data_IF_285241432744
#
_entry.id   IF_285241432744
#
_cell.length_a   1.000
_cell.length_b   1.000
_cell.length_c   1.000
_cell.angle_alpha   90.00
_cell.angle_beta   90.00
_cell.angle_gamma   90.00
#
_symmetry.space_group_name_H-M   'P 1'
#
loop_
_entity.id
_entity.type
_entity.pdbx_description
1 polymer ?
#
# COMPACT_ATOMS: atom_id res chain seq x y z
N UNK A 1 -7.59 30.96 5.33
CA UNK A 1 -7.89 30.94 4.13
C UNK A 1 -9.20 31.68 3.99
N UNK A 2 -9.34 32.33 2.68
CA UNK A 2 -10.40 32.79 2.78
C UNK A 2 -11.47 31.47 2.52
N UNK A 3 -12.95 31.63 3.62
CA UNK A 3 -13.69 30.70 3.21
C UNK A 3 -14.86 31.13 2.25
N UNK A 4 -14.48 30.07 1.26
CA UNK A 4 -15.32 30.51 -0.19
C UNK A 4 -17.05 29.51 0.61
N UNK A 5 -17.94 31.21 1.10
CA UNK A 5 -19.37 30.40 0.77
C UNK A 5 -19.86 29.70 0.31
N UNK A 6 -20.07 28.71 0.89
CA UNK A 6 -21.01 27.50 0.02
C UNK A 6 -22.59 27.93 -0.39
N UNK A 7 -22.40 28.17 -1.60
CA UNK A 7 -23.59 28.53 -2.19
C UNK A 7 -25.02 27.63 -1.75
N UNK A 8 -25.27 27.04 -1.52
CA UNK A 8 -26.54 25.65 -1.75
C UNK A 8 -26.38 25.24 -3.35
N UNK A 9 -27.12 24.56 -3.31
CA UNK A 9 -27.25 23.85 -5.05
C UNK A 9 -27.26 22.47 -5.22
N UNK A 10 -27.35 21.70 -6.26
CA UNK A 10 -27.37 20.42 -6.22
C UNK A 10 -25.43 20.91 -7.55
N UNK A 11 -25.04 19.02 -8.01
CA UNK A 11 -23.96 19.43 -8.60
C UNK A 11 -24.22 20.33 -10.19
N UNK A 12 -23.71 21.12 -11.11
CA UNK A 12 -24.13 21.00 -12.34
C UNK A 12 -22.83 21.59 -12.87
N UNK A 13 -22.71 19.85 -13.49
CA UNK A 13 -20.95 19.48 -14.18
C UNK A 13 -20.94 20.28 -15.08
N UNK A 14 -21.81 19.69 -15.89
CA UNK A 14 -22.55 19.91 -17.22
C UNK A 14 -22.25 21.71 -17.38
N UNK A 15 -22.87 22.76 -16.91
CA UNK A 15 -22.69 23.92 -17.00
C UNK A 15 -21.07 24.41 -16.66
N UNK A 16 -20.57 23.24 -15.52
CA UNK A 16 -19.29 23.84 -15.30
C UNK A 16 -18.27 23.94 -16.36
N UNK A 17 -18.48 22.08 -17.39
CA UNK A 17 -17.77 22.23 -19.14
C UNK A 17 -18.19 23.14 -19.90
N UNK A 18 -19.16 23.96 -20.01
CA UNK A 18 -19.63 24.74 -20.89
C UNK A 18 -19.21 26.22 -20.58
N UNK A 19 -19.08 26.32 -19.15
CA UNK A 19 -18.06 27.15 -18.85
C UNK A 19 -16.66 27.27 -19.26
N UNK A 20 -15.93 26.44 -19.00
CA UNK A 20 -14.26 26.04 -19.51
C UNK A 20 -14.26 25.98 -20.86
N UNK A 21 -15.46 25.77 -21.82
CA UNK A 21 -15.07 26.08 -23.33
C UNK A 21 -15.23 27.23 -23.40
N UNK A 22 -16.28 28.41 -22.46
CA UNK A 22 -15.81 29.62 -23.05
C UNK A 22 -14.84 30.68 -22.69
N UNK A 23 -14.66 29.98 -21.38
CA UNK A 23 -12.74 30.44 -21.10
C UNK A 23 -11.92 30.36 -21.83
N UNK A 24 -11.65 28.83 -22.35
CA UNK A 24 -10.59 28.19 -22.91
C UNK A 24 -10.87 28.70 -24.44
N UNK A 25 -11.98 28.94 -25.19
CA UNK A 25 -12.14 29.68 -26.47
C UNK A 25 -10.85 31.33 -26.86
N UNK A 26 -11.10 31.42 -25.64
CA UNK A 26 -10.08 32.71 -26.09
C UNK A 26 -8.67 32.48 -25.33
N UNK A 27 -7.97 31.22 -25.26
CA UNK A 27 -6.84 30.82 -24.98
C UNK A 27 -5.81 31.16 -26.30
N UNK A 28 -4.95 31.48 -26.13
CA UNK A 28 -3.21 31.17 -27.50
C UNK A 28 -3.32 30.27 -27.82
N UNK A 29 -3.50 29.81 -28.89
CA UNK A 29 -3.46 28.31 -29.64
C UNK A 29 -2.33 27.78 -29.27
N UNK A 30 -1.14 28.15 -28.77
CA UNK A 30 0.06 26.96 -28.56
C UNK A 30 0.29 27.02 -26.43
N UNK A 31 -0.57 27.68 -26.27
CA UNK A 31 -0.95 27.15 -24.62
C UNK A 31 -1.30 26.31 -24.55
N UNK A 32 -0.52 25.60 -23.51
CA UNK A 32 -1.11 24.48 -22.95
C UNK A 32 -2.60 24.63 -21.90
N UNK A 33 -3.48 23.80 -22.18
CA UNK A 33 -4.72 24.19 -21.87
C UNK A 33 -5.23 22.97 -20.70
N UNK A 34 -5.44 22.74 -19.31
CA UNK A 34 -5.60 21.84 -18.41
C UNK A 34 -7.29 22.19 -17.71
N UNK A 35 -8.15 21.35 -17.46
CA UNK A 35 -9.14 21.26 -16.70
C UNK A 35 -9.04 20.33 -15.91
N UNK A 36 -8.96 21.06 -14.55
CA UNK A 36 -9.14 19.80 -13.47
C UNK A 36 -10.90 20.38 -12.71
N UNK A 37 -11.38 18.82 -13.06
CA UNK A 37 -12.70 19.29 -12.09
C UNK A 37 -12.71 18.53 -11.03
N UNK A 38 -13.91 18.77 -9.78
CA UNK A 38 -13.52 18.89 -8.65
C UNK A 38 -14.73 18.31 -8.32
N UNK A 39 -15.70 17.76 -7.90
CA UNK A 39 -17.14 17.44 -7.73
C UNK A 39 -17.15 16.27 -6.92
N UNK A 40 -18.32 16.56 -6.07
CA UNK A 40 -18.67 15.88 -4.63
C UNK A 40 -20.09 14.87 -5.27
N UNK A 41 -21.02 14.77 -6.59
CA UNK A 41 -22.22 14.55 -6.68
C UNK A 41 -22.24 14.41 -8.36
N UNK A 42 -23.36 14.05 -8.78
CA UNK A 42 -23.83 13.66 -9.83
C UNK A 42 -24.08 15.05 -10.86
N UNK A 43 -24.09 14.97 -11.97
CA UNK A 43 -24.61 16.52 -13.03
C UNK A 43 -25.96 16.43 -12.98
N UNK A 44 -26.51 17.28 -12.27
CA UNK A 44 -28.30 17.74 -12.40
C UNK A 44 -28.80 18.53 -13.59
N UNK A 45 -27.90 18.96 -14.78
CA UNK A 45 -27.98 19.74 -15.89
C UNK A 45 -27.88 19.07 -17.23
N UNK A 46 -27.67 17.63 -17.08
CA UNK A 46 -27.23 16.43 -18.14
C UNK A 46 -26.43 16.16 -18.37
N UNK A 47 -26.15 15.32 -19.03
CA UNK A 47 -24.64 14.35 -19.33
C UNK A 47 -23.43 15.41 -19.38
N UNK A 48 -22.32 15.61 -18.99
CA UNK A 48 -21.38 16.48 -19.27
C UNK A 48 -20.75 16.09 -20.07
N UNK A 49 -20.18 14.68 -20.78
CA UNK A 49 -19.43 13.68 -21.17
C UNK A 49 -18.96 14.40 -22.57
N UNK A 50 -20.22 14.61 -23.49
CA UNK A 50 -20.08 15.24 -24.77
C UNK A 50 -19.40 16.93 -25.11
N UNK A 51 -19.56 17.69 -23.66
CA UNK A 51 -18.80 19.08 -23.89
C UNK A 51 -17.05 18.58 -23.05
N UNK A 52 -16.90 17.20 -22.16
CA UNK A 52 -15.72 17.07 -21.94
C UNK A 52 -15.16 16.77 -23.39
N UNK A 53 -15.48 15.80 -24.17
CA UNK A 53 -15.01 15.54 -25.50
C UNK A 53 -15.21 16.43 -26.88
N UNK A 54 -15.66 17.94 -26.63
CA UNK A 54 -15.59 18.74 -27.29
C UNK A 54 -14.09 19.69 -26.98
N UNK A 55 -13.73 19.96 -25.51
CA UNK A 55 -12.53 20.01 -25.19
C UNK A 55 -11.42 19.45 -25.09
N UNK A 56 -11.63 18.17 -24.60
CA UNK A 56 -10.34 17.02 -25.36
C UNK A 56 -10.00 17.36 -27.25
N UNK A 57 -10.81 17.71 -27.79
CA UNK A 57 -10.76 17.68 -29.06
C UNK A 57 -10.01 19.04 -29.36
N UNK A 58 -9.98 20.33 -28.40
CA UNK A 58 -8.94 21.43 -29.03
C UNK A 58 -7.92 21.58 -27.57
N UNK A 59 -7.72 20.05 -27.64
CA UNK A 59 -6.16 20.13 -27.03
C UNK A 59 -6.25 20.66 -25.69
N UNK A 60 -7.07 20.53 -25.06
CA UNK A 60 -7.62 20.78 -23.39
C UNK A 60 -7.19 19.00 -22.91
N UNK A 61 -6.47 19.11 -21.81
CA UNK A 61 -6.51 17.99 -20.79
C UNK A 61 -7.04 17.92 -19.42
N UNK A 62 -8.15 16.90 -19.12
CA UNK A 62 -8.87 16.90 -18.10
C UNK A 62 -8.59 16.06 -17.21
N UNK A 63 -8.51 16.18 -15.81
CA UNK A 63 -8.67 15.89 -15.01
C UNK A 63 -9.94 15.84 -13.84
N UNK A 64 -9.92 14.53 -13.37
CA UNK A 64 -11.69 14.65 -12.95
C UNK A 64 -11.25 13.84 -11.18
N UNK A 65 -11.75 14.88 -10.21
CA UNK A 65 -11.53 14.13 -8.70
C UNK A 65 -13.04 14.30 -8.51
N UNK A 66 -13.40 12.86 -8.27
CA UNK A 66 -15.02 12.64 -7.67
C UNK A 66 -14.06 12.37 -5.97
N UNK A 67 -15.05 13.05 -4.98
CA UNK A 67 -15.15 13.34 -3.40
C UNK A 67 -16.48 12.51 -3.42
N UNK A 68 -16.16 11.03 -2.29
CA UNK A 68 -17.54 10.02 -1.53
C UNK A 68 -18.38 9.50 -2.99
N UNK A 69 -19.08 10.02 -3.13
CA UNK A 69 -20.28 10.36 -4.05
C UNK A 69 -20.46 10.56 -5.75
N UNK A 70 -19.22 10.44 -5.99
CA UNK A 70 -19.26 10.75 -7.38
C UNK A 70 -20.01 9.85 -8.57
N UNK A 71 -20.54 9.85 -9.91
CA UNK A 71 -20.64 9.01 -10.66
C UNK A 71 -19.00 8.89 -11.24
N UNK A 72 -18.72 7.42 -11.08
CA UNK A 72 -17.63 7.37 -11.25
C UNK A 72 -17.54 7.04 -13.02
N UNK A 73 -18.45 6.50 -13.48
CA UNK A 73 -18.56 6.31 -15.13
C UNK A 73 -18.49 7.41 -15.63
N UNK A 74 -18.97 8.48 -15.27
CA UNK A 74 -19.33 9.47 -16.29
C UNK A 74 -17.30 10.04 -15.83
N UNK A 75 -17.35 10.31 -14.68
CA UNK A 75 -15.98 10.80 -14.98
C UNK A 75 -15.13 10.29 -15.52
N UNK A 76 -14.85 9.18 -15.28
CA UNK A 76 -13.91 8.46 -15.59
C UNK A 76 -13.90 8.73 -17.53
N UNK A 77 -15.24 9.01 -18.02
CA UNK A 77 -15.51 9.09 -19.52
C UNK A 77 -15.03 10.37 -19.56
N UNK A 78 -15.01 11.68 -19.17
CA UNK A 78 -14.96 12.93 -18.99
C UNK A 78 -13.39 13.03 -19.27
N UNK A 79 -12.48 12.04 -18.39
CA UNK A 79 -11.36 12.82 -18.22
C UNK A 79 -10.01 11.84 -19.82
N UNK A 80 -8.91 12.79 -19.37
CA UNK A 80 -8.57 12.47 -20.69
C UNK A 80 -7.79 11.34 -20.50
N UNK A 81 -7.02 10.88 -21.59
CA UNK A 81 -6.05 9.44 -21.69
C UNK A 81 -4.87 10.18 -21.49
N UNK A 82 -3.96 8.85 -20.82
CA UNK A 82 -4.65 7.46 -19.94
C UNK A 82 -5.53 7.94 -19.17
N UNK A 83 -6.56 7.45 -19.25
CA UNK A 83 -7.68 7.61 -17.83
C UNK A 83 -7.46 7.29 -16.15
N UNK A 84 -6.25 6.38 -16.21
CA UNK A 84 -6.30 5.87 -15.00
C UNK A 84 -4.76 7.14 -14.47
N UNK A 85 -4.60 7.64 -15.51
CA UNK A 85 -3.76 9.24 -14.50
C UNK A 85 -4.24 10.27 -14.65
N UNK A 86 -5.23 10.48 -15.10
CA UNK A 86 -6.47 11.89 -15.41
C UNK A 86 -7.58 11.60 -14.01
N UNK A 87 -8.18 10.53 -13.97
CA UNK A 87 -9.24 10.28 -12.89
C UNK A 87 -8.80 10.07 -12.00
N UNK A 88 -9.60 10.49 -10.69
CA UNK A 88 -8.83 10.10 -9.04
C UNK A 88 -10.30 9.83 -8.70
N UNK A 89 -10.84 9.07 -7.80
CA UNK A 89 -11.97 8.96 -6.85
C UNK A 89 -11.44 8.83 -5.67
N UNK A 90 -12.34 9.96 -4.63
CA UNK A 90 -11.51 9.86 -3.08
C UNK A 90 -12.92 9.76 -2.14
N UNK A 91 -12.06 9.26 -1.19
CA UNK A 91 -13.13 9.38 -0.07
C UNK A 91 -13.83 10.31 0.97
N UNK A 92 -12.60 11.32 0.64
CA UNK A 92 -12.66 12.88 1.28
C UNK A 92 -11.85 14.13 0.92
N UNK A 93 -11.96 15.25 1.49
CA UNK A 93 -11.50 16.23 0.56
C UNK A 93 -9.97 16.04 1.44
N UNK A 94 -9.63 15.59 2.40
CA UNK A 94 -8.06 15.26 3.29
C UNK A 94 -7.35 14.44 2.14
N UNK A 95 -8.25 13.47 1.74
CA UNK A 95 -7.65 12.54 0.90
C UNK A 95 -7.04 12.98 -0.38
N UNK A 96 -8.35 14.21 -1.02
CA UNK A 96 -7.91 15.00 -2.33
C UNK A 96 -6.93 16.07 -2.10
N UNK A 97 -6.80 16.63 -0.92
CA UNK A 97 -5.51 17.48 -0.33
C UNK A 97 -4.21 16.67 -0.46
N UNK A 98 -3.99 15.53 0.07
CA UNK A 98 -2.84 14.80 0.02
C UNK A 98 -2.74 14.08 -1.55
N UNK A 99 -3.50 13.77 -2.14
CA UNK A 99 -3.35 13.48 -3.96
C UNK A 99 -2.71 14.90 -4.14
N UNK A 100 -3.56 16.53 -4.11
CA UNK A 100 -3.11 17.51 -4.74
C UNK A 100 -1.79 17.70 -4.37
N UNK A 101 -1.39 17.18 -3.15
CA UNK A 101 -0.05 17.72 -2.77
C UNK A 101 0.86 16.60 -3.35
N UNK A 102 0.56 15.48 -3.85
CA UNK A 102 1.82 14.88 -4.47
C UNK A 102 1.65 15.23 -6.02
N UNK A 103 0.27 15.10 -6.71
CA UNK A 103 0.43 15.30 -7.52
C UNK A 103 0.98 16.56 -8.84
N UNK A 104 0.65 17.75 -7.70
CA UNK A 104 0.97 19.08 -8.04
C UNK A 104 2.39 19.54 -7.20
N UNK A 105 3.14 18.48 -6.47
CA UNK A 105 4.09 18.66 -5.78
C UNK A 105 5.23 17.55 -5.94
N UNK A 106 4.77 16.77 -6.84
CA UNK A 106 6.28 16.02 -7.33
C UNK A 106 6.77 16.43 -8.00
N UNK A 107 6.46 17.60 -8.94
CA UNK A 107 7.50 18.62 -9.72
C UNK A 107 7.84 20.03 -8.73
N UNK A 108 7.55 20.34 -7.94
CA UNK A 108 7.34 21.47 -6.88
C UNK A 108 8.55 20.73 -5.83
N UNK A 109 9.80 20.09 -6.35
CA UNK A 109 10.26 20.48 -5.18
C UNK A 109 10.15 20.86 -3.94
N UNK A 110 10.22 20.32 -2.95
CA UNK A 110 9.62 21.11 -1.82
C UNK A 110 11.19 21.74 -1.15
N UNK A 111 12.17 20.96 -1.50
CA UNK A 111 13.36 20.87 -1.18
C UNK A 111 13.73 20.20 0.07
N UNK A 112 14.04 20.40 0.76
CA UNK A 112 14.79 19.44 2.27
C UNK A 112 13.84 20.57 3.37
N UNK A 113 12.72 19.14 3.88
CA UNK A 113 11.85 19.56 4.74
C UNK A 113 13.02 19.81 6.03
N UNK A 114 12.66 21.17 6.95
CA UNK A 114 13.30 21.38 8.09
C UNK A 114 12.15 21.33 9.05
N UNK A 115 12.71 21.16 10.42
CA UNK A 115 11.79 20.89 11.67
C UNK A 115 11.80 22.15 11.99
N UNK A 116 10.65 22.79 12.51
CA UNK A 116 10.12 23.54 12.72
C UNK A 116 9.39 23.38 14.52
N UNK A 117 9.60 24.45 15.48
CA UNK A 117 8.50 24.69 16.44
C UNK A 117 7.07 24.08 16.24
N UNK A 118 6.46 23.28 16.86
CA UNK A 118 5.21 22.22 16.62
C UNK A 118 4.20 23.57 16.81
N UNK A 119 4.36 24.68 17.22
CA UNK A 119 3.41 25.84 17.13
C UNK A 119 3.25 26.22 15.95
N UNK A 120 4.00 26.43 15.10
CA UNK A 120 4.05 27.10 13.69
C UNK A 120 3.20 26.42 12.37
N UNK A 121 3.33 24.84 13.10
CA UNK A 121 1.87 24.50 12.34
C UNK A 121 0.63 24.60 13.18
N UNK A 122 0.17 25.20 13.71
CA UNK A 122 -1.18 25.67 14.63
C UNK A 122 -2.29 25.94 13.67
N UNK A 123 -1.56 26.88 12.82
CA UNK A 123 -1.97 27.61 11.49
C UNK A 123 -2.88 26.64 10.36
N UNK A 124 -2.55 25.37 10.38
CA UNK A 124 -3.11 24.32 9.60
C UNK A 124 -4.53 23.69 10.24
N UNK A 125 -4.93 23.92 11.73
CA UNK A 125 -5.78 23.76 12.48
C UNK A 125 -6.80 24.78 12.80
N UNK A 126 -8.61 23.92 12.75
CA UNK A 126 -8.91 25.24 14.04
C UNK A 126 -8.63 25.95 14.95
N UNK A 127 -8.56 27.04 15.32
CA UNK A 127 -8.55 27.70 16.86
C UNK A 127 -8.82 26.79 17.79
N UNK A 128 -9.86 25.89 17.79
CA UNK A 128 -10.79 25.24 18.69
C UNK A 128 -10.04 24.13 19.57
N UNK A 129 -8.89 23.86 18.88
CA UNK A 129 -8.39 22.46 18.93
C UNK A 129 -7.01 22.20 19.91
N UNK A 130 -7.29 23.67 20.75
CA UNK A 130 -6.52 23.64 21.94
C UNK A 130 -5.14 23.26 22.01
N UNK A 131 -3.98 22.49 21.08
CA UNK A 131 -3.49 21.72 21.18
C UNK A 131 -2.18 21.92 19.91
N UNK A 132 -1.18 21.32 19.91
CA UNK A 132 -0.74 20.98 18.43
C UNK A 132 -1.03 20.10 17.21
N UNK A 133 -1.32 21.04 16.24
CA UNK A 133 -2.22 20.31 14.96
C UNK A 133 -1.66 18.86 14.44
N UNK A 134 0.14 18.82 14.61
CA UNK A 134 0.16 17.42 14.28
C UNK A 134 0.41 16.37 14.73
N UNK A 135 -0.41 15.37 14.58
CA UNK A 135 -0.06 13.64 15.05
C UNK A 135 1.13 13.76 15.92
N UNK A 136 0.89 12.53 17.36
CA UNK A 136 2.00 12.38 18.42
C UNK A 136 3.07 11.47 17.18
N UNK A 137 2.85 10.93 16.06
CA UNK A 137 3.70 10.68 15.38
C UNK A 137 4.59 11.17 14.09
N UNK A 138 3.86 12.68 14.26
CA UNK A 138 4.29 13.49 13.44
C UNK A 138 5.31 14.72 13.74
N UNK A 139 6.32 15.25 13.16
CA UNK A 139 6.93 16.91 13.24
C UNK A 139 6.27 17.69 12.34
N UNK A 140 6.46 19.11 12.74
CA UNK A 140 6.16 19.84 11.76
C UNK A 140 7.21 20.54 11.28
N UNK A 141 6.80 20.72 10.16
CA UNK A 141 8.01 20.79 9.05
C UNK A 141 7.12 22.06 7.83
N UNK A 142 8.52 22.60 7.39
CA UNK A 142 8.46 23.54 6.53
C UNK A 142 9.40 23.36 5.24
N UNK A 143 8.61 23.24 4.22
CA UNK A 143 9.67 23.37 2.79
C UNK A 143 10.86 24.03 2.51
N UNK A 144 11.66 24.01 2.22
CA UNK A 144 12.65 25.01 1.72
C UNK A 144 12.74 25.58 0.90
N UNK A 145 12.08 25.15 -0.15
CA UNK A 145 11.94 25.78 -1.52
C UNK A 145 10.40 26.52 -1.30
N UNK A 146 9.33 25.99 -0.85
CA UNK A 146 7.62 26.33 -0.66
C UNK A 146 7.79 27.21 0.56
N UNK A 147 7.92 26.95 1.85
CA UNK A 147 7.78 28.00 2.33
C UNK A 147 6.78 28.00 2.98
N UNK A 148 6.49 26.66 2.94
CA UNK A 148 4.99 26.30 3.86
C UNK A 148 4.92 25.08 4.47
N UNK A 149 4.48 25.34 5.72
CA UNK A 149 4.41 24.64 7.20
C UNK A 149 3.43 23.54 6.86
N UNK A 150 4.42 22.33 7.34
CA UNK A 150 2.58 20.61 6.89
C UNK A 150 3.65 19.78 8.59
N UNK A 151 2.50 19.54 8.88
CA UNK A 151 2.91 18.30 9.42
C UNK A 151 3.50 16.80 8.67
N UNK A 152 4.56 16.05 9.14
CA UNK A 152 5.27 15.06 8.86
C UNK A 152 5.56 13.66 9.39
N UNK A 153 4.88 12.59 8.98
CA UNK A 153 5.01 11.68 9.51
C UNK A 153 6.47 11.00 9.55
N UNK A 154 6.73 10.98 11.49
CA UNK A 154 8.20 10.15 11.31
C UNK A 154 8.53 9.05 10.83
N UNK A 155 9.72 8.57 10.44
CA UNK A 155 10.30 7.47 10.06
C UNK A 155 9.48 5.80 10.87
N UNK A 156 9.04 5.12 9.84
CA UNK A 156 8.07 4.29 10.25
C UNK A 156 6.79 4.49 10.23
N UNK A 157 6.20 5.51 9.66
CA UNK A 157 4.41 5.69 9.93
C UNK A 157 4.60 6.59 8.45
N UNK A 158 3.30 6.38 8.14
CA UNK A 158 2.72 6.82 6.72
C UNK A 158 1.54 7.68 6.68
N UNK A 159 1.14 8.68 6.25
CA UNK A 159 -0.34 9.54 6.21
C UNK A 159 0.04 11.38 6.05
N UNK A 160 -1.08 12.17 6.56
CA UNK A 160 -1.23 12.97 6.31
C UNK A 160 -0.22 14.04 7.43
N UNK A 161 0.45 13.53 8.59
CA UNK A 161 1.16 14.62 9.56
C UNK A 161 0.23 14.93 10.39
N UNK A 162 -1.40 14.83 10.11
CA UNK A 162 -2.32 15.60 10.97
C UNK A 162 -2.73 14.68 12.37
N UNK A 163 -3.27 15.26 13.28
CA UNK A 163 -3.60 14.38 14.45
C UNK A 163 -4.65 13.40 14.16
N UNK A 164 -4.27 12.30 14.57
CA UNK A 164 -4.64 10.98 14.49
C UNK A 164 -4.80 10.65 13.22
N UNK A 165 -3.64 10.71 11.82
CA UNK A 165 -3.27 10.45 10.99
C UNK A 165 -2.50 9.65 10.52
N UNK A 166 -1.39 9.50 11.55
CA UNK A 166 -0.02 8.93 11.34
C UNK A 166 -0.71 7.35 11.44
N UNK A 167 -0.58 6.57 10.78
CA UNK A 167 -0.31 5.05 10.66
C UNK A 167 0.97 4.46 10.76
N UNK A 168 1.43 3.59 11.19
CA UNK A 168 2.28 2.86 11.48
C UNK A 168 2.71 2.09 9.68
N UNK A 169 3.39 1.77 9.33
CA UNK A 169 3.82 0.73 8.26
C UNK A 169 3.80 -0.51 8.49
N UNK A 170 3.17 -1.35 7.54
CA UNK A 170 2.36 -2.52 8.01
C UNK A 170 4.02 -3.85 7.81
N UNK A 171 3.69 -5.39 8.70
CA UNK A 171 4.78 -5.62 8.53
C UNK A 171 5.15 -6.04 7.82
N UNK A 172 6.61 -6.17 7.43
CA UNK A 172 7.18 -6.66 6.30
C UNK A 172 7.54 -5.25 5.09
N UNK A 173 7.36 -4.26 5.75
CA UNK A 173 7.69 -3.20 5.31
C UNK A 173 8.27 -1.87 6.27
N UNK A 174 9.11 -0.83 5.81
CA UNK A 174 9.60 0.21 6.72
C UNK A 174 9.71 1.64 5.85
N UNK A 175 10.11 1.89 6.68
CA UNK A 175 10.42 4.06 6.22
C UNK A 175 11.41 4.25 6.86
N UNK A 176 12.38 4.74 6.40
CA UNK A 176 13.18 5.72 6.70
C UNK A 176 13.36 7.42 6.50
N UNK A 177 12.89 7.72 5.67
CA UNK A 177 12.27 9.12 5.90
C UNK A 177 11.30 9.54 6.25
N UNK A 178 11.29 10.62 7.08
CA UNK A 178 10.19 11.66 7.14
C UNK A 178 9.99 12.17 5.79
N UNK A 179 8.38 12.34 5.90
CA UNK A 179 7.29 12.95 5.48
C UNK A 179 6.24 12.45 5.15
N UNK A 180 5.22 13.71 3.82
CA UNK A 180 3.92 13.16 3.50
C UNK A 180 3.44 11.67 2.76
N UNK A 181 2.90 11.15 3.05
CA UNK A 181 2.86 10.03 2.16
C UNK A 181 1.71 8.99 2.42
N UNK A 182 1.19 7.92 1.62
CA UNK A 182 0.48 6.88 1.71
C UNK A 182 0.66 5.81 2.06
N UNK A 183 0.09 4.60 2.27
CA UNK A 183 0.66 3.34 2.35
C UNK A 183 1.91 3.11 1.59
N UNK A 184 1.82 3.54 0.31
CA UNK A 184 2.73 3.47 -1.25
C UNK A 184 4.18 3.94 -0.89
N UNK A 185 4.47 4.76 0.03
CA UNK A 185 5.13 5.03 0.67
C UNK A 185 6.09 4.32 1.53
N UNK A 186 5.93 3.39 2.20
CA UNK A 186 6.61 2.19 2.88
C UNK A 186 7.30 1.66 1.99
N UNK A 187 8.23 1.15 2.25
CA UNK A 187 9.54 0.66 1.39
C UNK A 187 9.42 -1.45 1.66
N UNK A 188 9.40 -2.37 0.91
CA UNK A 188 9.48 -3.35 1.22
C UNK A 188 10.29 -3.90 2.07
N UNK A 189 10.70 -5.18 2.37
CA UNK A 189 12.63 -5.48 2.92
C UNK A 189 12.76 -5.62 1.40
N UNK A 190 14.29 -6.04 1.57
CA UNK A 190 15.15 -6.37 0.93
C UNK A 190 14.87 -7.65 -0.05
N UNK A 191 14.26 -8.49 0.52
CA UNK A 191 14.27 -9.96 0.09
C UNK A 191 12.42 -10.39 0.28
N UNK A 192 12.16 -10.63 -0.37
CA UNK A 192 10.69 -11.11 -0.56
C UNK A 192 10.28 -11.84 0.55
N UNK A 193 10.98 -13.14 1.07
CA UNK A 193 10.97 -13.76 2.22
C UNK A 193 11.51 -13.31 3.71
N UNK A 194 11.87 -11.78 3.52
CA UNK A 194 11.79 -11.50 5.07
C UNK A 194 10.34 -10.40 5.16
N UNK A 195 10.36 -10.16 6.25
CA UNK A 195 9.45 -9.65 7.15
C UNK A 195 10.15 -8.35 8.13
N UNK A 196 9.25 -7.75 9.04
CA UNK A 196 9.88 -6.83 9.58
C UNK A 196 8.47 -6.49 10.93
N UNK A 197 8.60 -6.16 12.45
CA UNK A 197 7.56 -5.54 12.73
C UNK A 197 6.26 -4.64 12.28
N UNK A 198 5.67 -3.65 11.96
CA UNK A 198 5.06 -3.02 12.12
C UNK A 198 5.53 -1.72 12.52
N UNK A 199 5.68 -0.37 11.56
CA UNK A 199 6.66 1.02 12.04
C UNK A 199 7.87 1.04 11.78
N UNK A 200 8.48 -0.44 11.32
CA UNK A 200 9.43 -0.52 10.84
C UNK A 200 10.43 0.64 10.42
N UNK A 201 11.39 1.10 10.81
CA UNK A 201 12.29 2.66 10.16
C UNK A 201 13.46 2.20 9.59
N UNK A 202 13.85 1.06 9.25
CA UNK A 202 14.97 0.95 8.32
C UNK A 202 15.41 -0.36 7.48
N UNK A 203 15.90 -0.68 6.96
CA UNK A 203 15.83 -2.58 5.81
C UNK A 203 16.78 -3.00 7.04
N UNK A 204 17.56 -2.69 8.10
CA UNK A 204 18.57 -4.03 8.92
C UNK A 204 17.43 -3.73 10.16
N UNK A 205 15.89 -3.66 10.30
CA UNK A 205 14.92 -4.37 10.91
C UNK A 205 13.71 -5.34 10.44
N UNK A 206 14.15 -5.25 8.76
CA UNK A 206 14.14 -6.97 8.14
C UNK A 206 14.84 -8.02 8.68
N UNK A 207 14.00 -9.12 8.89
CA UNK A 207 14.40 -10.68 9.67
C UNK A 207 13.50 -11.89 8.65
N UNK A 208 14.09 -12.89 8.13
CA UNK A 208 13.41 -13.90 7.68
C UNK A 208 12.45 -14.35 8.36
N UNK A 209 11.60 -14.47 7.44
CA UNK A 209 10.17 -15.17 8.00
C UNK A 209 10.53 -16.27 8.50
N UNK A 210 9.31 -16.51 9.62
CA UNK A 210 9.65 -17.91 9.96
C UNK A 210 9.61 -19.27 8.75
N UNK A 211 10.57 -20.78 9.57
CA UNK A 211 10.82 -21.59 8.03
C UNK A 211 11.88 -20.83 7.29
N UNK A 212 12.35 -19.98 7.48
CA UNK A 212 13.84 -19.51 6.75
C UNK A 212 14.71 -19.11 7.50
N UNK A 213 15.87 -19.29 6.73
CA UNK A 213 17.34 -18.91 7.79
C UNK A 213 18.20 -17.78 6.92
N UNK A 214 18.56 -17.25 7.58
CA UNK A 214 19.57 -16.11 7.02
C UNK A 214 20.82 -16.58 6.40
N UNK A 215 21.31 -16.52 5.06
CA UNK A 215 22.22 -16.99 4.92
C UNK A 215 22.99 -15.34 3.82
N UNK A 216 24.10 -15.39 4.59
CA UNK A 216 24.57 -13.75 4.09
C UNK A 216 23.64 -12.69 4.06
N UNK A 217 23.04 -12.45 2.93
CA UNK A 217 21.58 -11.17 2.04
C UNK A 217 20.66 -11.82 2.14
N UNK A 218 20.03 -13.10 2.11
CA UNK A 218 19.25 -14.06 1.24
C UNK A 218 18.68 -14.67 2.76
N UNK A 219 17.08 -14.83 2.22
CA UNK A 219 16.60 -15.74 3.22
C UNK A 219 16.34 -17.29 2.36
N UNK A 220 17.08 -18.40 2.86
CA UNK A 220 16.75 -19.57 2.33
C UNK A 220 15.72 -20.25 3.31
N UNK A 221 14.79 -21.49 2.33
CA UNK A 221 14.10 -21.67 3.23
C UNK A 221 14.52 -22.85 3.73
N UNK A 222 13.93 -23.04 5.83
CA UNK A 222 15.02 -24.08 6.57
C UNK A 222 14.80 -25.33 5.85
N UNK A 223 15.89 -25.95 6.42
CA UNK A 223 15.81 -27.40 5.93
C UNK A 223 15.74 -28.32 7.53
N UNK A 224 14.87 -29.34 7.49
CA UNK A 224 15.07 -30.50 8.35
C UNK A 224 16.43 -31.65 7.92
N UNK A 225 16.92 -31.90 9.03
CA UNK A 225 17.83 -33.11 8.50
C UNK A 225 17.12 -34.32 7.29
N UNK A 226 17.78 -34.57 6.44
CA UNK A 226 17.58 -35.30 5.53
C UNK A 226 17.26 -36.59 5.75
N UNK A 227 15.72 -37.29 5.52
CA UNK A 227 15.06 -38.26 6.36
C UNK A 227 15.79 -39.47 5.28
N UNK A 228 15.72 -40.75 6.08
CA UNK A 228 16.50 -41.87 4.92
C UNK A 228 15.11 -42.76 5.55
N UNK A 229 14.62 -43.34 4.61
CA UNK A 229 13.68 -44.76 3.86
C UNK A 229 14.13 -45.54 5.72
N UNK A 230 13.19 -46.24 6.26
CA UNK A 230 13.97 -47.13 7.62
C UNK A 230 13.93 -48.63 6.92
N UNK A 231 14.74 -49.08 7.64
CA UNK A 231 15.10 -50.83 7.41
C UNK A 231 13.74 -51.72 6.77
N UNK A 232 13.70 -51.98 5.83
CA UNK A 232 12.22 -52.66 5.16
C UNK A 232 10.96 -51.54 5.18
N UNK A 233 11.90 -50.35 5.11
CA UNK A 233 10.59 -49.48 4.43
C UNK A 233 11.01 -48.75 3.13
N UNK A 234 10.03 -47.94 2.84
CA UNK A 234 10.51 -47.09 1.38
C UNK A 234 9.41 -45.59 1.70
N UNK A 235 10.12 -44.65 0.94
CA UNK A 235 9.07 -43.56 0.64
C UNK A 235 8.06 -43.68 0.18
N UNK A 236 6.85 -43.41 0.47
CA UNK A 236 5.59 -43.49 -1.02
C UNK A 236 5.99 -42.43 -1.95
N UNK A 237 6.44 -41.59 -2.15
CA UNK A 237 6.99 -40.50 -3.10
C UNK A 237 8.70 -40.97 -3.43
N UNK A 238 8.82 -41.21 -4.48
CA UNK A 238 10.55 -41.69 -4.26
C UNK A 238 11.75 -40.95 -3.69
N UNK A 239 11.33 -39.49 -3.60
CA UNK A 239 12.06 -38.65 -2.51
C UNK A 239 11.24 -38.10 -1.67
N UNK A 240 11.83 -37.59 -0.34
CA UNK A 240 11.69 -36.94 0.77
C UNK A 240 12.18 -35.41 0.62
N UNK A 241 11.28 -34.72 0.13
CA UNK A 241 11.76 -33.24 0.35
C UNK A 241 12.16 -32.69 1.81
N UNK A 242 12.99 -32.22 2.23
CA UNK A 242 13.58 -31.45 3.76
C UNK A 242 13.17 -29.96 3.74
N UNK A 243 12.63 -29.40 2.55
CA UNK A 243 12.24 -27.51 3.53
C UNK A 243 10.88 -27.66 3.98
N UNK A 244 11.28 -26.73 4.83
CA UNK A 244 9.91 -26.78 5.75
C UNK A 244 8.46 -27.11 4.53
N UNK A 245 7.50 -27.49 5.36
CA UNK A 245 6.43 -27.41 5.06
C UNK A 245 6.01 -28.66 4.24
N UNK A 246 7.56 -29.53 3.70
CA UNK A 246 7.27 -30.89 3.30
C UNK A 246 6.94 -31.68 4.09
N UNK A 247 5.56 -33.06 3.26
CA UNK A 247 5.47 -34.19 4.02
C UNK A 247 5.40 -34.72 3.55
N UNK A 248 6.22 -36.06 3.97
CA UNK A 248 7.15 -37.24 3.79
C UNK A 248 6.53 -38.54 4.22
N UNK A 249 5.43 -39.18 3.93
CA UNK A 249 5.29 -40.36 3.63
C UNK A 249 5.79 -41.63 3.76
N UNK A 250 5.84 -42.74 4.43
CA UNK A 250 6.70 -43.75 4.83
C UNK A 250 5.49 -45.43 4.42
N UNK A 251 5.98 -46.12 4.32
CA UNK A 251 5.65 -47.34 4.30
C UNK A 251 6.36 -48.31 4.29
N UNK A 252 6.11 -49.42 5.43
CA UNK A 252 7.04 -50.70 5.04
C UNK A 252 6.43 -51.72 3.87
N UNK A 253 7.52 -52.88 3.73
CA UNK A 253 7.29 -53.30 2.69
C UNK A 253 6.38 -54.82 2.98
N UNK A 254 5.62 -55.45 2.14
CA UNK A 254 5.14 -56.70 2.51
C UNK A 254 5.88 -57.58 3.69
N UNK A 255 5.06 -58.06 4.57
CA UNK A 255 5.55 -58.79 5.92
C UNK A 255 5.99 -58.16 6.82
N UNK A 256 5.83 -56.55 6.96
CA UNK A 256 6.19 -55.99 8.20
C UNK A 256 4.93 -55.13 8.27
N UNK A 257 5.03 -54.67 9.44
CA UNK A 257 3.78 -53.72 10.29
C UNK A 257 4.70 -52.31 10.82
N UNK A 258 3.89 -50.93 10.29
CA UNK A 258 4.90 -50.01 10.84
C UNK A 258 4.58 -49.44 12.19
N UNK A 259 5.73 -48.66 13.14
CA UNK A 259 5.42 -48.42 14.24
C UNK A 259 5.78 -46.97 14.16
N UNK A 260 5.37 -46.13 15.01
CA UNK A 260 6.44 -44.66 14.47
C UNK A 260 5.21 -43.43 13.96
N UNK A 261 5.55 -42.81 13.04
CA UNK A 261 4.94 -42.09 12.32
C UNK A 261 4.72 -42.92 10.76
N UNK A 262 3.66 -42.88 10.03
CA UNK A 262 2.87 -43.20 8.87
C UNK A 262 3.37 -41.79 7.72
N UNK A 263 3.67 -40.38 8.46
CA UNK A 263 3.82 -39.43 7.33
C UNK A 263 4.69 -37.91 8.81
N UNK A 264 5.84 -37.72 8.31
CA UNK A 264 6.44 -37.02 8.77
C UNK A 264 6.20 -35.59 8.11
N UNK A 265 6.12 -34.19 9.01
CA UNK A 265 6.13 -32.76 8.27
C UNK A 265 7.44 -32.07 8.83
N UNK A 266 7.95 -31.39 7.59
CA UNK A 266 9.15 -30.72 8.11
C UNK A 266 8.24 -28.99 8.71
N UNK A 267 9.44 -29.14 10.03
CA UNK A 267 8.19 -27.94 10.67
C UNK A 267 9.19 -26.83 10.73
N UNK A 268 8.94 -25.38 10.91
CA UNK A 268 9.27 -24.41 10.68
C UNK A 268 10.60 -23.70 11.69
N UNK A 269 10.49 -25.23 13.04
CA UNK A 269 11.90 -25.07 13.69
C UNK A 269 13.13 -25.93 12.94
N UNK A 270 13.09 -26.18 11.63
CA UNK A 270 13.65 -27.59 11.37
C UNK A 270 13.40 -28.91 11.83
N UNK A 271 12.61 -28.75 12.69
CA UNK A 271 12.38 -30.67 13.01
C UNK A 271 11.71 -31.17 12.45
N UNK A 272 11.33 -32.53 12.22
CA UNK A 272 9.78 -33.16 11.79
C UNK A 272 9.44 -33.43 12.78
N UNK A 273 7.65 -33.47 12.12
CA UNK A 273 6.79 -34.18 13.26
C UNK A 273 7.04 -34.96 13.29
N UNK A 274 6.41 -35.65 14.96
CA UNK A 274 6.19 -36.97 14.98
C UNK A 274 7.26 -37.53 15.68
N UNK A 275 7.36 -39.11 15.46
CA UNK A 275 8.26 -40.32 15.64
C UNK A 275 8.60 -40.83 14.90
N UNK A 276 10.19 -41.44 15.27
CA UNK A 276 10.85 -41.81 14.05
C UNK A 276 10.29 -43.44 13.98
N UNK A 277 9.64 -43.68 12.48
CA UNK A 277 9.42 -44.72 11.82
C UNK A 277 9.87 -45.67 12.02
N UNK A 278 9.49 -47.28 11.96
CA UNK A 278 10.15 -48.28 12.40
C UNK A 278 9.55 -49.45 11.50
N UNK A 279 10.29 -50.69 10.35
CA UNK A 279 9.08 -51.25 9.94
C UNK A 279 9.51 -52.86 10.63
N UNK A 280 9.05 -53.64 11.62
CA UNK A 280 9.03 -54.43 12.06
C UNK A 280 8.01 -55.88 11.64
N UNK A 281 9.09 -57.08 11.63
CA UNK A 281 8.56 -57.85 11.30
C UNK A 281 7.05 -58.33 12.08
N UNK A 282 6.23 -58.61 10.99
CA UNK A 282 4.78 -59.27 11.65
C UNK A 282 4.76 -60.93 11.82
N UNK A 283 4.68 -61.09 12.94
CA UNK A 283 4.74 -61.93 13.57
C UNK A 283 3.11 -62.75 13.71
N UNK A 284 2.72 -64.00 13.83
CA UNK A 284 1.58 -64.85 13.95
C UNK A 284 1.49 -64.86 15.40
N UNK A 285 0.35 -64.94 15.87
CA UNK A 285 0.19 -65.37 17.55
C UNK A 285 0.19 -66.87 17.41
N UNK A 286 0.78 -67.13 18.51
CA UNK A 286 1.35 -68.56 18.72
C UNK A 286 -0.56 -69.06 19.46
N UNK A 287 -1.08 -70.28 18.88
CA UNK A 287 -2.53 -70.66 18.93
C UNK A 287 -2.17 -71.48 20.24
#
# INVERSE_FOLDING_TARGET
>A
MPRIRFMGGGTYTMGAMLEAQRVLAASRRDSVKAVFLVTDGYSNGGDPRPAAEALKRHGVTIFTFGIRNGNVEELYDMASHPREEHSYILESFEEFEALARRALHEDLQTGSLVDQNPQACSSLCPAEDGGSCCDVHATCTCGTHTGHYLCTCQPGYYGTGLRGNCKPCPAGTYRDRQGPGDVSSCQACPDPHMTSAEGSTSPHQCYCARGYDQIGQQCHKRQCPVLQPPTNGFFIQRSCSNVVNAACGLRCSPGYRLEGSSIRLCQEDGRWSGGDTRCVMKTCREL
#
